data_IF_134211456682
#
_entry.id   IF_134211456682
#
_cell.length_a   1.000
_cell.length_b   1.000
_cell.length_c   1.000
_cell.angle_alpha   90.00
_cell.angle_beta   90.00
_cell.angle_gamma   90.00
#
_symmetry.space_group_name_H-M   'P 1'
#
loop_
_entity.id
_entity.type
_entity.pdbx_description
1 polymer ?
#
# COMPACT_ATOMS: atom_id res chain seq x y z
N UNK A 1 23.36 -5.09 14.12
CA UNK A 1 21.76 -4.75 14.25
C UNK A 1 21.67 -3.18 14.31
N UNK A 2 21.76 -2.02 14.66
CA UNK A 2 21.48 -0.56 13.99
C UNK A 2 21.45 -0.60 12.42
N UNK A 3 22.64 -1.02 11.80
CA UNK A 3 22.87 -0.88 10.30
C UNK A 3 21.76 -1.30 9.67
N UNK A 4 21.19 -3.03 10.12
CA UNK A 4 20.25 -3.60 9.43
C UNK A 4 18.81 -3.03 9.94
N UNK A 5 18.66 -2.31 10.60
CA UNK A 5 17.03 -1.53 10.85
C UNK A 5 17.28 -0.41 10.19
N UNK A 6 18.21 0.60 9.79
CA UNK A 6 18.35 1.44 9.05
C UNK A 6 18.33 1.26 7.52
N UNK A 7 19.00 0.18 7.33
CA UNK A 7 18.60 -0.27 5.53
C UNK A 7 17.43 -0.68 5.63
N UNK A 8 16.86 -1.66 6.64
CA UNK A 8 15.27 -2.14 6.18
C UNK A 8 14.29 -1.30 6.54
N UNK A 9 14.30 0.09 7.56
CA UNK A 9 13.44 1.20 6.90
C UNK A 9 13.63 1.69 5.80
N UNK A 10 15.01 2.15 5.22
CA UNK A 10 14.99 3.06 3.98
C UNK A 10 14.78 2.39 2.88
N UNK A 11 14.75 1.52 3.06
CA UNK A 11 14.03 0.20 1.42
C UNK A 11 12.94 0.04 1.81
N UNK A 12 12.29 -0.42 2.70
CA UNK A 12 10.89 -0.37 3.05
C UNK A 12 9.71 0.83 2.49
N UNK A 13 10.80 2.52 2.89
CA UNK A 13 9.74 3.38 1.76
C UNK A 13 10.56 3.68 0.99
N UNK A 14 11.67 3.43 0.44
CA UNK A 14 11.74 3.27 -1.19
C UNK A 14 10.90 2.40 -1.67
N UNK A 15 9.97 1.07 -1.29
CA UNK A 15 9.55 0.41 -2.37
C UNK A 15 8.41 1.08 -1.67
N UNK A 16 7.37 1.74 -0.70
CA UNK A 16 6.37 2.67 -0.63
C UNK A 16 5.94 3.52 -1.78
N UNK A 17 7.35 4.27 -1.89
CA UNK A 17 7.50 5.29 -2.49
C UNK A 17 7.48 4.66 -4.72
N UNK A 18 7.98 4.08 -4.51
CA UNK A 18 8.28 3.43 -5.86
C UNK A 18 6.49 3.01 -5.80
N UNK A 19 5.94 2.24 -5.55
CA UNK A 19 4.65 1.81 -5.40
C UNK A 19 3.44 2.71 -5.84
N UNK A 20 3.68 3.62 -4.60
CA UNK A 20 3.02 5.50 -4.28
C UNK A 20 2.51 6.17 -5.38
N UNK A 21 3.91 6.05 -6.06
CA UNK A 21 4.75 7.09 -7.36
C UNK A 21 3.59 6.35 -8.72
N UNK A 22 4.06 4.68 -8.91
CA UNK A 22 3.03 3.58 -9.82
C UNK A 22 1.93 3.91 -10.18
N UNK A 23 1.28 3.72 -8.64
CA UNK A 23 -0.37 3.92 -7.98
C UNK A 23 -0.97 4.85 -9.08
N UNK A 24 -0.46 6.58 -8.07
CA UNK A 24 -0.79 7.56 -9.14
C UNK A 24 -0.58 8.29 -9.85
N UNK A 25 0.42 7.32 -10.54
CA UNK A 25 0.30 7.75 -11.88
C UNK A 25 -0.63 7.33 -13.30
N UNK A 26 -1.13 6.15 -12.64
CA UNK A 26 -1.82 5.27 -13.13
C UNK A 26 -3.76 5.20 -12.74
N UNK A 27 -3.75 5.99 -11.55
CA UNK A 27 -5.32 6.27 -11.02
C UNK A 27 -5.91 6.51 -12.14
N UNK A 28 -7.09 6.16 -11.95
CA UNK A 28 -8.19 6.44 -12.75
C UNK A 28 -8.92 7.48 -12.29
N UNK A 29 -9.07 9.24 -13.28
CA UNK A 29 -9.32 10.44 -12.43
C UNK A 29 -10.68 10.14 -12.49
N UNK A 30 -11.80 9.01 -13.13
CA UNK A 30 -12.72 9.37 -12.62
C UNK A 30 -13.48 7.74 -11.59
N UNK A 31 -15.04 8.24 -11.96
CA UNK A 31 -15.45 6.94 -11.56
C UNK A 31 -15.30 5.47 -12.22
N UNK A 32 -14.35 4.08 -11.86
CA UNK A 32 -14.41 3.07 -13.11
C UNK A 32 -15.85 2.03 -13.01
N UNK A 33 -15.62 1.03 -13.40
CA UNK A 33 -16.68 -0.45 -13.20
C UNK A 33 -17.24 -0.46 -11.63
N UNK A 34 -17.74 -1.56 -11.74
CA UNK A 34 -18.66 -2.00 -10.84
C UNK A 34 -19.14 -1.10 -9.76
N UNK A 35 -18.67 -1.66 -8.29
CA UNK A 35 -19.34 -0.68 -7.00
C UNK A 35 -18.41 0.65 -6.84
N UNK A 36 -17.37 1.15 -7.43
CA UNK A 36 -16.31 2.05 -7.28
C UNK A 36 -17.85 3.53 -7.58
N UNK A 37 -18.23 3.92 -8.22
CA UNK A 37 -19.20 4.88 -8.18
C UNK A 37 -20.09 4.98 -6.73
N UNK A 38 -20.44 4.30 -6.31
CA UNK A 38 -21.38 3.93 -5.40
C UNK A 38 -20.13 4.05 -4.11
N UNK A 39 -19.39 3.42 -4.22
CA UNK A 39 -17.77 3.78 -2.69
C UNK A 39 -17.38 5.14 -2.43
N UNK A 40 -17.50 5.74 -3.98
CA UNK A 40 -16.89 7.43 -4.25
C UNK A 40 -18.28 8.67 -4.13
N UNK A 41 -19.78 7.69 -3.81
CA UNK A 41 -20.51 8.68 -4.04
C UNK A 41 -21.04 8.86 -2.29
N UNK A 42 -20.70 7.51 -1.61
CA UNK A 42 -21.32 6.78 -0.56
C UNK A 42 -20.24 7.52 0.89
N UNK A 43 -18.80 7.71 0.15
CA UNK A 43 -18.00 7.92 0.68
C UNK A 43 -18.08 9.45 0.95
N UNK A 44 -18.27 10.46 -0.64
CA UNK A 44 -18.05 11.80 -0.35
C UNK A 44 -19.27 12.35 1.01
N UNK A 45 -20.20 12.04 0.41
CA UNK A 45 -21.76 11.65 1.31
C UNK A 45 -22.26 11.09 2.59
N UNK A 46 -21.03 10.22 3.49
CA UNK A 46 -21.23 9.50 4.52
C UNK A 46 -22.42 8.90 4.37
N UNK A 47 -22.82 8.53 3.24
CA UNK A 47 -24.21 7.47 3.40
C UNK A 47 -23.38 5.95 3.42
N UNK A 48 -24.48 5.03 3.72
CA UNK A 48 -24.11 3.64 3.86
C UNK A 48 -24.17 3.08 2.64
N UNK A 49 -23.45 2.22 1.90
CA UNK A 49 -23.77 1.30 0.83
C UNK A 49 -24.16 0.49 0.85
N UNK A 50 -23.84 -0.91 -0.21
CA UNK A 50 -24.77 -1.76 -0.01
C UNK A 50 -23.89 -2.66 0.72
N UNK A 51 -24.86 -3.58 1.59
CA UNK A 51 -24.11 -5.08 2.55
C UNK A 51 -23.07 -5.31 1.84
N UNK A 52 -21.55 -5.89 3.06
CA UNK A 52 -21.82 -5.70 4.33
C UNK A 52 -21.10 -3.97 4.87
N UNK A 53 -21.22 -3.12 4.24
CA UNK A 53 -21.03 -1.44 4.34
C UNK A 53 -19.24 -1.63 4.36
N UNK A 54 -18.92 -0.74 4.59
CA UNK A 54 -17.43 -0.15 4.70
C UNK A 54 -16.91 0.87 4.92
N UNK A 55 -17.63 1.09 7.04
CA UNK A 55 -17.68 2.23 7.43
C UNK A 55 -16.48 2.88 7.80
N UNK A 56 -15.17 2.00 7.86
CA UNK A 56 -13.83 3.22 7.73
C UNK A 56 -13.33 3.66 6.47
N UNK A 57 -13.37 2.90 5.21
CA UNK A 57 -13.19 3.57 4.02
C UNK A 57 -14.04 4.72 3.62
N UNK A 58 -15.92 4.96 4.06
CA UNK A 58 -16.09 5.72 3.85
C UNK A 58 -15.62 7.34 4.77
N UNK A 59 -15.42 6.59 5.69
CA UNK A 59 -14.84 7.98 7.05
C UNK A 59 -13.65 8.40 6.24
N UNK A 60 -12.35 7.42 6.06
CA UNK A 60 -10.74 7.77 5.05
C UNK A 60 -11.90 8.48 4.06
N UNK A 61 -12.84 7.93 2.75
CA UNK A 61 -12.52 8.59 1.53
C UNK A 61 -13.62 9.80 1.77
N UNK A 62 -14.20 10.32 2.94
CA UNK A 62 -15.17 11.50 2.95
C UNK A 62 -13.56 12.40 3.64
N UNK A 63 -13.21 12.21 4.65
CA UNK A 63 -12.17 12.99 5.10
C UNK A 63 -11.46 13.72 3.49
N UNK A 64 -10.63 12.72 3.03
CA UNK A 64 -9.74 13.19 1.43
C UNK A 64 -10.86 13.97 0.46
N UNK A 65 -12.04 13.35 0.24
CA UNK A 65 -13.20 14.00 -0.52
C UNK A 65 -12.93 15.51 0.14
N UNK A 66 -13.51 16.03 1.54
CA UNK A 66 -13.34 17.52 1.63
C UNK A 66 -11.90 18.68 1.11
N UNK A 67 -11.04 18.09 0.59
CA UNK A 67 -9.85 18.75 0.08
C UNK A 67 -9.69 18.47 -1.27
N UNK A 68 -11.49 18.11 -1.86
CA UNK A 68 -11.30 18.21 -3.58
C UNK A 68 -12.80 19.30 -3.90
N UNK A 69 -12.57 19.99 -4.94
CA UNK A 69 -13.77 20.63 -5.36
C UNK A 69 -14.80 19.38 -6.04
N UNK A 70 -16.04 19.49 -6.40
CA UNK A 70 -17.39 18.57 -6.51
C UNK A 70 -16.26 17.58 -7.72
N UNK A 71 -15.76 18.47 -8.92
CA UNK A 71 -15.65 17.46 -9.87
C UNK A 71 -14.13 16.82 -9.85
N UNK A 72 -13.54 16.80 -8.90
CA UNK A 72 -12.74 16.06 -8.37
C UNK A 72 -12.51 15.33 -7.05
N UNK A 73 -13.96 14.85 -6.67
CA UNK A 73 -14.17 13.88 -5.72
C UNK A 73 -13.70 12.61 -6.30
N UNK A 74 -13.98 12.17 -7.23
CA UNK A 74 -13.78 10.62 -7.48
C UNK A 74 -11.98 10.67 -7.73
N UNK A 75 -11.43 11.81 -8.28
CA UNK A 75 -9.86 11.39 -8.23
C UNK A 75 -9.29 11.48 -6.91
N UNK A 76 -9.92 12.13 -5.91
CA UNK A 76 -9.06 12.05 -4.35
C UNK A 76 -9.33 10.59 -3.39
N UNK A 77 -10.48 10.48 -4.00
CA UNK A 77 -10.92 8.97 -3.40
C UNK A 77 -10.04 8.18 -4.16
N UNK A 78 -9.62 7.94 -5.49
CA UNK A 78 -8.91 6.91 -5.82
C UNK A 78 -7.60 6.81 -5.46
N UNK A 79 -6.51 8.33 -5.36
CA UNK A 79 -5.54 8.37 -4.90
C UNK A 79 -5.65 8.29 -3.56
N UNK A 80 -6.41 8.55 -2.88
CA UNK A 80 -6.70 7.44 -1.30
C UNK A 80 -6.21 6.40 -1.20
N UNK A 81 -6.92 5.24 -2.23
CA UNK A 81 -6.82 4.17 -2.50
C UNK A 81 -5.55 3.79 -3.07
N UNK A 82 -5.04 4.49 -3.96
CA UNK A 82 -3.85 4.25 -4.33
C UNK A 82 -2.15 4.61 -3.45
N UNK A 83 -2.50 5.58 -2.25
CA UNK A 83 -1.93 5.77 -1.40
C UNK A 83 -2.29 4.76 -0.29
N UNK A 84 -3.38 4.19 0.12
CA UNK A 84 -3.48 2.85 1.01
C UNK A 84 -2.75 1.94 0.28
N UNK A 85 -3.39 1.23 -0.85
CA UNK A 85 -2.46 0.25 -1.41
C UNK A 85 -1.04 0.27 -1.58
N UNK A 86 -0.42 1.28 -1.71
CA UNK A 86 1.06 1.54 -1.34
C UNK A 86 1.80 0.93 -0.15
N UNK A 87 0.73 1.83 0.86
CA UNK A 87 1.09 1.32 2.41
C UNK A 87 0.92 0.17 2.61
N UNK A 88 0.24 -0.95 1.93
CA UNK A 88 0.03 -2.49 1.62
C UNK A 88 1.81 -2.83 1.67
N UNK A 89 2.18 -2.29 0.42
CA UNK A 89 3.41 -2.75 -0.15
C UNK A 89 4.42 -2.77 0.84
N UNK A 90 4.75 -1.03 1.67
CA UNK A 90 5.57 -1.43 2.90
C UNK A 90 4.98 -2.39 3.93
N UNK A 91 4.15 -2.49 4.56
CA UNK A 91 3.99 -3.74 5.29
C UNK A 91 3.96 -4.96 5.27
N UNK A 92 3.65 -5.61 3.83
CA UNK A 92 4.21 -6.66 3.17
C UNK A 92 5.88 -7.16 2.99
N UNK A 93 6.52 -5.62 2.80
CA UNK A 93 7.79 -5.50 2.98
C UNK A 93 8.61 -6.40 3.90
N UNK A 94 8.29 -5.70 5.29
CA UNK A 94 8.46 -5.57 6.58
C UNK A 94 7.97 -6.92 7.14
N UNK A 95 6.86 -7.38 6.43
CA UNK A 95 6.51 -8.65 7.15
C UNK A 95 7.10 -9.85 6.39
N UNK A 96 8.10 -9.56 5.28
CA UNK A 96 8.86 -10.60 4.67
C UNK A 96 9.98 -10.55 5.09
N UNK A 97 10.62 -9.07 5.55
CA UNK A 97 11.84 -9.18 6.41
C UNK A 97 11.51 -9.96 7.71
N UNK A 98 10.48 -9.91 8.71
CA UNK A 98 10.15 -10.22 9.73
C UNK A 98 10.30 -11.87 9.86
N UNK A 99 9.51 -12.59 8.85
CA UNK A 99 9.39 -13.84 8.38
C UNK A 99 11.21 -14.54 7.60
N UNK A 100 11.55 -13.55 6.66
CA UNK A 100 12.72 -14.47 6.33
C UNK A 100 13.88 -13.72 7.43
N UNK A 101 14.49 -13.46 8.13
CA UNK A 101 14.97 -12.97 9.58
C UNK A 101 14.49 -14.33 10.56
N UNK A 102 13.80 -14.36 10.87
CA UNK A 102 13.38 -16.02 11.49
C UNK A 102 13.30 -17.05 11.36
N UNK A 103 13.94 -16.81 9.58
CA UNK A 103 13.97 -18.38 8.71
C UNK A 103 15.50 -18.84 8.54
N UNK A 104 16.02 -17.31 9.37
CA UNK A 104 17.29 -16.97 8.19
C UNK A 104 18.47 -17.25 9.62
N UNK A 105 18.11 -16.24 10.28
CA UNK A 105 18.75 -16.17 11.55
C UNK A 105 18.59 -16.88 12.75
N UNK A 106 19.38 -17.59 13.24
CA UNK A 106 19.25 -18.53 14.69
C UNK A 106 18.79 -17.75 15.65
N UNK A 107 18.49 -18.28 16.79
CA UNK A 107 17.83 -17.84 18.06
C UNK A 107 19.56 -16.96 18.73
N UNK A 108 19.51 -16.09 18.83
CA UNK A 108 20.26 -14.93 19.49
C UNK A 108 21.30 -15.10 19.17
N UNK A 109 21.58 -15.47 17.70
CA UNK A 109 22.66 -14.81 16.48
C UNK A 109 22.52 -13.11 16.32
N UNK A 110 23.91 -12.91 15.71
CA UNK A 110 24.07 -11.50 14.86
C UNK A 110 23.60 -12.25 13.89
N UNK A 111 23.22 -11.15 13.16
CA UNK A 111 23.04 -11.22 11.60
C UNK A 111 24.22 -11.32 11.18
N UNK A 112 24.90 -11.37 10.18
CA UNK A 112 25.94 -11.75 8.76
C UNK A 112 25.75 -10.49 7.98
N UNK A 113 26.90 -10.02 7.38
CA UNK A 113 26.45 -9.30 5.87
C UNK A 113 25.96 -9.92 5.45
N UNK A 114 26.18 -11.73 4.89
CA UNK A 114 25.35 -12.37 3.94
C UNK A 114 23.87 -12.46 4.25
N UNK A 115 23.55 -12.49 5.17
CA UNK A 115 22.05 -12.84 5.74
C UNK A 115 21.66 -11.38 5.30
N UNK A 116 22.15 -10.81 5.77
CA UNK A 116 21.47 -9.08 5.94
C UNK A 116 20.82 -8.84 4.63
N UNK A 117 22.11 -8.90 3.09
CA UNK A 117 22.36 -8.87 1.79
C UNK A 117 20.76 -10.08 1.45
N UNK A 118 21.06 -11.35 1.78
CA UNK A 118 20.09 -12.12 1.25
C UNK A 118 18.47 -11.45 1.86
N UNK A 119 18.55 -10.97 2.88
CA UNK A 119 17.14 -10.71 3.78
C UNK A 119 16.78 -9.54 2.97
N UNK A 120 17.21 -8.56 2.70
CA UNK A 120 16.39 -7.36 2.14
C UNK A 120 16.37 -7.85 1.10
N UNK A 121 17.31 -8.23 -0.01
CA UNK A 121 17.10 -8.48 -1.66
C UNK A 121 15.73 -9.23 -1.77
N UNK A 122 15.36 -10.55 -0.81
CA UNK A 122 13.95 -11.40 -0.71
C UNK A 122 12.83 -10.44 -0.58
N UNK A 123 13.05 -9.73 0.23
CA UNK A 123 11.55 -8.92 0.82
C UNK A 123 11.39 -7.63 -0.40
N UNK A 124 13.04 -6.95 -1.15
CA UNK A 124 12.72 -5.99 -2.37
C UNK A 124 11.98 -6.88 -3.48
N UNK A 125 12.64 -7.69 -3.59
CA UNK A 125 11.96 -8.88 -5.01
C UNK A 125 10.19 -9.42 -4.59
N UNK A 126 10.41 -9.80 -3.54
CA UNK A 126 9.09 -10.09 -3.21
C UNK A 126 7.58 -9.10 -3.07
N UNK A 127 8.33 -7.88 -2.76
CA UNK A 127 7.66 -6.60 -2.34
C UNK A 127 7.38 -5.78 -3.92
N UNK A 128 7.94 -5.99 -4.56
CA UNK A 128 8.05 -5.34 -6.26
C UNK A 128 7.41 -5.91 -7.19
N UNK A 129 7.49 -7.88 -7.27
CA UNK A 129 6.68 -8.58 -7.80
C UNK A 129 5.22 -8.05 -7.32
N UNK A 130 5.09 -8.19 -6.03
CA UNK A 130 4.23 -8.02 -5.91
C UNK A 130 3.10 -6.50 -5.86
N UNK A 131 3.94 -5.88 -6.37
CA UNK A 131 3.63 -4.18 -6.87
C UNK A 131 3.17 -4.07 -8.25
N UNK A 132 3.42 -4.81 -8.57
CA UNK A 132 3.17 -4.77 -10.01
C UNK A 132 2.40 -6.43 -10.87
N UNK A 133 2.33 -7.13 -9.77
CA UNK A 133 0.71 -8.23 -10.30
C UNK A 133 -0.26 -7.05 -10.65
N UNK A 134 -0.73 -8.23 -12.06
CA UNK A 134 -1.95 -7.46 -12.16
C UNK A 134 -3.68 -7.30 -11.49
N UNK A 135 -3.72 -7.87 -10.21
CA UNK A 135 -4.43 -8.01 -9.25
C UNK A 135 -4.56 -7.17 -8.45
N UNK A 136 -3.45 -6.65 -7.39
CA UNK A 136 -3.13 -5.83 -7.14
C UNK A 136 -2.91 -4.54 -7.73
N UNK A 137 -2.36 -4.16 -8.50
CA UNK A 137 -2.65 -3.14 -9.43
C UNK A 137 -3.97 -2.52 -9.79
N UNK A 138 -4.11 -3.39 -10.60
CA UNK A 138 -5.44 -3.47 -11.10
C UNK A 138 -6.76 -2.67 -9.78
N UNK A 139 -6.50 -3.17 -8.50
CA UNK A 139 -7.33 -2.80 -7.43
C UNK A 139 -6.99 -1.33 -6.34
N UNK A 140 -5.57 -0.79 -6.76
CA UNK A 140 -5.11 0.04 -6.06
C UNK A 140 -5.48 1.16 -6.55
#
# INVERSE_FOLDING_TARGET
>A
MKQFKILNNTLGWVTFLIAAITYCMTVEPTASFWDCPEFILSGNKLEVGHPPGAPFFMLTANFFSMFAGPSKVALMVNIMSAILSALGILFLFWSITHLARKLIVGKGEFITNAQMVTILASDLVGALAYTWSDTYWFSA
#
